data_IF_659207992077
#
_entry.id   IF_659207992077
#
_cell.length_a   1.000
_cell.length_b   1.000
_cell.length_c   1.000
_cell.angle_alpha   90.00
_cell.angle_beta   90.00
_cell.angle_gamma   90.00
#
_symmetry.space_group_name_H-M   'P 1'
#
loop_
_entity.id
_entity.type
_entity.pdbx_description
1 polymer ?
#
# COMPACT_ATOMS: atom_id res chain seq x y z
N UNK A 1 -10.60 12.81 -18.05
CA UNK A 1 -9.26 12.58 -18.16
C UNK A 1 -8.50 13.10 -16.45
N UNK A 2 -7.07 12.83 -16.03
CA UNK A 2 -6.79 12.61 -15.28
C UNK A 2 -5.23 13.43 -15.33
N UNK A 3 -4.84 13.08 -14.31
CA UNK A 3 -2.96 13.80 -14.44
C UNK A 3 -2.26 13.48 -13.55
N UNK A 4 -1.31 12.29 -14.08
CA UNK A 4 -0.26 11.78 -12.66
C UNK A 4 0.49 12.36 -12.50
N UNK A 5 0.92 12.81 -11.03
CA UNK A 5 1.97 13.85 -10.91
C UNK A 5 3.07 12.76 -9.99
N UNK A 6 3.89 13.72 -9.96
CA UNK A 6 5.48 13.31 -8.78
C UNK A 6 5.32 13.95 -7.54
N UNK A 7 5.11 13.36 -6.46
CA UNK A 7 5.32 13.53 -4.96
C UNK A 7 6.12 13.31 -4.01
N UNK A 8 7.19 12.25 -4.35
CA UNK A 8 8.27 11.53 -3.89
C UNK A 8 7.45 9.97 -3.62
N UNK A 9 6.78 9.41 -4.66
CA UNK A 9 6.37 8.25 -4.94
C UNK A 9 6.85 7.47 -5.45
N UNK A 10 7.00 6.17 -5.26
CA UNK A 10 8.17 5.26 -6.52
C UNK A 10 7.46 3.70 -6.43
N UNK A 11 7.51 2.78 -7.63
CA UNK A 11 6.84 1.67 -7.49
C UNK A 11 7.29 0.30 -7.02
N UNK A 12 6.87 -0.58 -6.65
CA UNK A 12 6.94 -1.64 -5.77
C UNK A 12 6.89 -1.62 -4.30
N UNK A 13 7.72 -2.52 -3.49
CA UNK A 13 7.86 -2.86 -2.28
C UNK A 13 8.80 -1.93 -1.59
N UNK A 14 9.71 -1.32 -2.55
CA UNK A 14 11.00 -0.94 -1.77
C UNK A 14 11.08 0.89 -2.08
N UNK A 15 10.06 1.05 -1.81
CA UNK A 15 9.78 2.70 -2.19
C UNK A 15 10.61 3.91 -1.17
N UNK A 16 11.52 3.70 -0.30
CA UNK A 16 12.52 4.21 -0.25
C UNK A 16 13.85 3.57 0.50
N UNK A 17 14.50 4.32 0.23
CA UNK A 17 16.06 3.39 1.56
C UNK A 17 15.63 3.76 2.70
N UNK A 18 16.42 2.95 3.31
CA UNK A 18 16.65 2.86 4.73
C UNK A 18 16.86 4.50 5.29
N UNK A 19 18.22 4.67 4.15
CA UNK A 19 18.84 6.17 4.71
C UNK A 19 17.63 7.31 4.49
N UNK A 20 17.29 7.32 3.89
CA UNK A 20 15.94 8.43 3.21
C UNK A 20 14.58 8.46 4.79
N UNK A 21 14.87 7.20 5.35
CA UNK A 21 13.78 7.19 6.30
C UNK A 21 13.89 7.58 8.12
N UNK A 22 13.79 7.89 9.21
CA UNK A 22 13.93 7.72 10.59
C UNK A 22 13.01 6.26 11.04
N UNK A 23 13.58 5.99 12.77
CA UNK A 23 13.01 4.92 13.12
C UNK A 23 11.89 5.81 14.44
N UNK A 24 10.64 4.66 13.89
CA UNK A 24 9.56 5.25 14.80
C UNK A 24 10.20 4.59 16.29
N UNK A 25 9.63 5.21 17.14
CA UNK A 25 10.98 4.82 18.65
C UNK A 25 9.52 4.48 19.59
N UNK A 26 8.50 4.26 18.84
CA UNK A 26 7.61 2.84 19.66
C UNK A 26 6.81 2.33 18.94
N UNK A 27 7.03 1.99 17.62
CA UNK A 27 7.57 0.45 16.91
C UNK A 27 8.30 -0.23 16.32
N UNK A 28 9.84 0.72 16.42
CA UNK A 28 11.14 0.03 15.84
C UNK A 28 10.98 0.59 13.96
N UNK A 29 9.82 0.81 13.16
CA UNK A 29 10.19 0.16 12.30
C UNK A 29 10.47 1.97 11.15
N UNK A 30 11.03 1.70 10.06
CA UNK A 30 10.80 2.57 9.32
C UNK A 30 10.11 3.28 9.01
N UNK A 31 10.30 4.62 8.98
CA UNK A 31 9.16 6.06 8.48
C UNK A 31 9.86 6.50 7.62
N UNK A 32 9.53 6.73 6.07
CA UNK A 32 9.94 7.48 5.00
C UNK A 32 9.85 9.17 5.38
N UNK A 33 10.45 9.65 4.99
CA UNK A 33 10.23 10.99 4.70
C UNK A 33 8.58 11.55 4.23
N UNK A 34 7.64 12.72 4.50
CA UNK A 34 6.31 12.94 3.78
C UNK A 34 6.35 13.06 2.19
N UNK A 35 5.11 12.54 2.01
CA UNK A 35 4.78 13.07 0.40
C UNK A 35 5.11 14.84 0.66
N UNK A 36 5.56 15.12 -0.85
CA UNK A 36 5.73 17.08 -0.50
C UNK A 36 3.76 17.50 -1.08
N UNK A 37 3.51 17.43 -0.24
CA UNK A 37 2.19 18.09 -0.41
C UNK A 37 2.35 19.97 -0.78
N UNK A 38 2.90 20.04 -0.87
CA UNK A 38 3.42 21.62 -1.43
C UNK A 38 3.48 21.63 -2.83
N UNK A 39 3.85 20.58 -3.12
CA UNK A 39 4.18 20.64 -4.92
C UNK A 39 2.35 20.02 -5.56
N UNK A 40 1.81 19.30 -4.52
CA UNK A 40 0.30 18.95 -4.84
C UNK A 40 -0.18 20.19 -4.78
N UNK A 41 -0.13 20.66 -3.92
CA UNK A 41 -0.99 22.26 -3.24
C UNK A 41 -0.32 23.05 -4.62
N UNK A 42 0.50 23.22 -5.06
CA UNK A 42 0.63 23.97 -5.95
C UNK A 42 0.46 23.49 -7.19
N UNK A 43 0.30 22.63 -8.07
CA UNK A 43 -0.68 22.10 -8.81
C UNK A 43 -1.78 22.09 -8.87
N UNK A 44 -2.76 21.87 -7.58
CA UNK A 44 -4.03 22.37 -7.35
C UNK A 44 -4.66 23.58 -7.86
N UNK A 45 -3.22 24.78 -6.98
CA UNK A 45 -3.66 26.38 -7.69
C UNK A 45 -3.90 26.76 -9.61
N UNK A 46 -2.51 25.86 -9.90
CA UNK A 46 -2.47 25.90 -10.92
C UNK A 46 -3.77 25.45 -11.95
N UNK A 47 -4.17 24.32 -11.41
CA UNK A 47 -5.28 23.66 -12.37
C UNK A 47 -6.10 23.18 -11.60
N UNK A 48 -6.93 24.23 -11.22
CA UNK A 48 -8.42 24.27 -10.15
C UNK A 48 -9.12 23.32 -10.58
N UNK A 49 -9.47 22.30 -9.47
CA UNK A 49 -10.68 21.11 -10.30
C UNK A 49 -9.94 19.99 -11.24
N UNK A 50 -9.40 19.96 -11.45
CA UNK A 50 -8.49 19.52 -12.49
C UNK A 50 -8.13 17.46 -11.51
N UNK A 51 -8.69 16.69 -12.24
CA UNK A 51 -8.45 15.07 -11.28
C UNK A 51 -6.86 14.55 -11.34
N UNK A 52 -6.22 14.83 -9.94
CA UNK A 52 -5.23 14.28 -9.77
C UNK A 52 -5.03 12.53 -9.91
N UNK A 53 -3.84 11.62 -9.95
CA UNK A 53 -3.27 10.51 -9.58
C UNK A 53 -2.63 10.20 -8.83
N UNK A 54 -2.48 9.73 -7.91
CA UNK A 54 -1.10 9.71 -7.50
C UNK A 54 -0.55 8.13 -7.68
N UNK A 55 0.69 7.67 -8.25
CA UNK A 55 1.44 6.72 -8.79
C UNK A 55 2.31 5.94 -7.85
N UNK A 56 2.60 4.64 -7.83
CA UNK A 56 3.63 4.14 -6.63
C UNK A 56 3.38 3.98 -5.00
N UNK A 57 1.68 3.85 -4.73
CA UNK A 57 1.44 4.64 -3.57
C UNK A 57 1.15 3.41 -2.22
N UNK A 58 1.54 2.52 -3.04
CA UNK A 58 1.39 0.93 -1.94
C UNK A 58 1.40 1.56 -0.38
N UNK A 59 1.07 1.15 0.33
CA UNK A 59 1.62 1.67 1.93
C UNK A 59 3.02 0.63 2.44
N UNK A 60 2.56 -1.02 1.64
CA UNK A 60 3.04 -2.05 2.36
C UNK A 60 3.12 -2.42 3.74
N UNK A 61 1.69 -3.32 3.74
CA UNK A 61 1.49 -4.02 4.91
C UNK A 61 2.12 -4.35 5.99
N UNK A 62 2.64 -3.85 7.24
CA UNK A 62 3.90 -4.40 7.97
C UNK A 62 3.54 -6.34 8.15
N UNK A 63 2.40 -6.18 8.64
CA UNK A 63 1.71 -7.42 8.94
C UNK A 63 2.06 -8.93 8.15
N UNK A 64 1.71 -7.99 6.65
CA UNK A 64 2.32 -9.08 5.34
C UNK A 64 3.54 -9.16 5.28
N UNK A 65 4.06 -8.57 5.13
CA UNK A 65 5.80 -7.86 4.74
C UNK A 65 6.17 -9.68 6.57
N UNK A 66 5.15 -9.18 7.50
CA UNK A 66 6.40 -10.39 8.62
C UNK A 66 5.66 -11.49 8.56
N UNK A 67 4.64 -11.68 7.96
CA UNK A 67 3.94 -13.15 7.48
C UNK A 67 4.83 -13.44 6.41
N UNK A 68 5.31 -12.77 5.21
CA UNK A 68 5.98 -13.21 4.27
C UNK A 68 7.31 -14.07 5.09
N UNK A 69 8.22 -13.05 5.72
CA UNK A 69 9.44 -13.41 6.24
C UNK A 69 9.36 -14.55 7.46
N UNK A 70 8.12 -14.68 8.16
CA UNK A 70 8.12 -15.57 9.31
C UNK A 70 8.06 -17.46 7.84
N UNK A 71 7.62 -17.26 6.95
CA UNK A 71 6.99 -18.51 5.98
C UNK A 71 8.31 -18.62 5.14
N UNK A 72 9.39 -18.41 5.23
CA UNK A 72 10.22 -18.54 4.05
C UNK A 72 10.62 -17.22 3.11
N UNK A 73 9.89 -16.16 3.33
CA UNK A 73 10.75 -15.32 2.18
C UNK A 73 11.76 -14.27 2.93
N UNK A 74 11.84 -13.20 1.92
CA UNK A 74 13.25 -12.47 2.82
C UNK A 74 13.13 -10.85 2.78
N UNK A 75 11.96 -10.57 2.45
CA UNK A 75 11.80 -8.67 2.31
C UNK A 75 12.42 -8.19 3.06
N UNK A 76 13.62 -7.58 3.23
CA UNK A 76 14.01 -6.59 3.97
C UNK A 76 13.88 -5.40 3.58
N UNK A 77 14.02 -4.52 4.62
CA UNK A 77 13.28 -3.11 4.27
C UNK A 77 12.58 -2.77 3.24
N UNK A 78 11.34 -3.18 3.26
CA UNK A 78 9.95 -3.05 2.82
C UNK A 78 9.52 -1.76 3.08
N UNK A 79 9.59 -0.75 2.71
CA UNK A 79 8.69 0.77 3.51
C UNK A 79 7.98 1.13 2.53
N UNK A 80 6.83 1.32 2.58
CA UNK A 80 5.82 1.67 1.79
C UNK A 80 5.53 2.77 2.12
N UNK A 81 4.03 3.70 1.50
CA UNK A 81 4.25 5.39 2.28
C UNK A 81 2.52 4.79 3.18
N UNK A 82 2.94 6.33 4.46
CA UNK A 82 2.39 6.17 5.37
C UNK A 82 0.70 6.58 4.40
N UNK A 83 -0.81 5.25 5.33
CA UNK A 83 -1.58 5.34 5.22
C UNK A 83 -2.19 7.00 5.65
N UNK A 84 -2.13 7.66 6.57
CA UNK A 84 -2.60 8.98 6.93
C UNK A 84 -2.68 9.77 5.68
N UNK A 85 -1.00 10.08 5.05
CA UNK A 85 -0.60 10.43 4.25
C UNK A 85 -1.85 10.80 2.95
N UNK A 86 -1.64 8.88 2.92
CA UNK A 86 -2.60 8.44 1.03
C UNK A 86 -4.05 9.06 1.87
N UNK A 87 -4.47 9.43 2.97
CA UNK A 87 -5.80 9.80 3.84
C UNK A 87 -5.90 11.01 3.24
N UNK A 88 -5.10 11.94 3.76
CA UNK A 88 -4.57 13.32 3.61
C UNK A 88 -5.11 13.83 2.06
N UNK A 89 -4.14 13.32 1.16
CA UNK A 89 -3.81 13.33 -0.29
C UNK A 89 -5.35 13.26 -0.90
N UNK A 90 -5.94 12.11 -0.59
CA UNK A 90 -7.62 11.31 -1.30
C UNK A 90 -8.53 12.48 -0.55
N UNK A 91 -8.66 13.34 0.17
CA UNK A 91 -9.39 14.33 1.21
C UNK A 91 -9.05 15.86 -0.55
N UNK A 92 -8.02 15.63 -1.13
CA UNK A 92 -8.21 16.97 -2.25
C UNK A 92 -8.34 16.71 -3.28
N UNK A 93 -7.78 17.09 -4.36
CA UNK A 93 -7.88 17.56 -5.94
C UNK A 93 -7.46 15.37 -6.34
N UNK A 94 -6.68 14.54 -5.00
CA UNK A 94 -6.31 13.59 -5.81
C UNK A 94 -7.65 12.31 -6.36
N UNK A 95 -7.75 11.95 -7.38
CA UNK A 95 -9.10 11.00 -7.30
C UNK A 95 -8.90 9.66 -7.88
N UNK A 96 -7.28 9.51 -7.79
CA UNK A 96 -7.07 7.74 -8.14
C UNK A 96 -5.82 7.74 -7.34
N UNK A 97 -5.57 6.97 -6.48
CA UNK A 97 -4.16 6.22 -5.92
C UNK A 97 -4.11 4.85 -6.64
N UNK A 98 -3.33 4.59 -7.18
CA UNK A 98 -2.42 3.00 -7.83
C UNK A 98 -1.73 2.11 -6.57
N UNK A 99 -2.53 1.29 -6.01
CA UNK A 99 -1.87 0.39 -5.05
C UNK A 99 -1.96 -0.93 -5.98
N UNK A 100 -0.70 -1.53 -5.78
CA UNK A 100 -0.75 -2.81 -6.75
C UNK A 100 0.20 -3.73 -5.37
N UNK A 101 1.54 -3.12 -4.96
CA UNK A 101 2.52 -4.14 -4.07
C UNK A 101 1.68 -4.83 -2.74
N UNK A 102 0.15 -3.64 -1.88
CA UNK A 102 -0.03 -4.36 -0.95
C UNK A 102 -0.88 -5.60 -1.39
N UNK A 103 -1.48 -5.71 -2.20
CA UNK A 103 -2.37 -6.75 -2.89
C UNK A 103 -1.40 -8.08 -3.08
N UNK A 104 -0.05 -8.01 -3.96
CA UNK A 104 0.90 -8.98 -4.16
C UNK A 104 1.26 -9.47 -3.05
N UNK A 105 1.51 -8.74 -1.71
CA UNK A 105 2.58 -9.03 -0.40
C UNK A 105 1.00 -9.59 0.37
N UNK A 106 -0.55 -9.45 0.50
CA UNK A 106 -1.43 -10.09 1.45
C UNK A 106 -1.59 -11.30 0.51
N UNK A 107 -1.55 -11.38 -1.48
CA UNK A 107 -1.52 -12.64 -0.98
C UNK A 107 -0.12 -13.90 -1.08
N UNK A 108 0.98 -13.09 -1.47
CA UNK A 108 1.98 -14.08 -0.74
C UNK A 108 2.23 -14.30 -0.07
N UNK A 109 1.43 -13.93 1.10
CA UNK A 109 1.54 -13.97 2.62
C UNK A 109 0.37 -15.12 3.03
N UNK A 110 -0.15 -15.17 2.30
CA UNK A 110 -1.39 -15.83 2.91
C UNK A 110 -1.42 -17.51 2.00
N UNK A 111 -0.35 -17.34 0.85
CA UNK A 111 0.11 -18.58 0.14
C UNK A 111 1.40 -19.37 0.74
N UNK A 112 2.16 -18.51 0.99
CA UNK A 112 3.63 -18.75 2.11
C UNK A 112 3.18 -19.52 3.19
N UNK A 113 1.90 -19.20 4.03
CA UNK A 113 1.30 -19.47 5.14
C UNK A 113 1.13 -20.80 5.10
N UNK A 114 -0.06 -21.16 4.04
CA UNK A 114 -0.72 -22.75 3.61
C UNK A 114 0.22 -23.62 3.27
N UNK A 115 1.27 -22.91 2.36
CA UNK A 115 2.35 -23.93 1.93
C UNK A 115 2.81 -23.97 3.35
N UNK A 116 3.45 -23.57 4.10
CA UNK A 116 3.91 -23.46 5.21
C UNK A 116 3.69 -24.92 6.27
N UNK A 117 2.72 -24.05 6.59
CA UNK A 117 1.77 -25.17 7.60
C UNK A 117 0.95 -26.65 7.44
N UNK A 118 0.45 -26.64 5.75
CA UNK A 118 -0.38 -27.48 5.07
C UNK A 118 0.79 -28.17 4.11
N UNK A 119 1.99 -28.54 3.92
CA UNK A 119 2.77 -29.18 3.08
C UNK A 119 2.10 -30.00 1.71
N UNK A 120 0.88 -30.90 2.53
CA UNK A 120 0.16 -31.98 2.13
C UNK A 120 -0.47 -31.44 0.93
N UNK A 121 -0.74 -29.83 1.35
CA UNK A 121 -1.78 -29.56 0.29
C UNK A 121 -1.51 -28.83 -1.17
N UNK A 122 -2.04 -29.29 -2.08
CA UNK A 122 -1.75 -29.10 -3.51
C UNK A 122 -3.19 -28.34 -4.55
N UNK A 123 -4.13 -28.44 -3.55
CA UNK A 123 -5.15 -27.95 -4.50
C UNK A 123 -5.22 -26.35 -4.34
N UNK A 124 -5.43 -25.88 -5.84
CA UNK A 124 -5.15 -24.59 -5.79
C UNK A 124 -6.40 -23.47 -5.51
N UNK A 125 -7.70 -24.26 -5.30
CA UNK A 125 -8.75 -23.79 -4.17
C UNK A 125 -7.96 -23.37 -2.93
N UNK A 126 -7.49 -24.06 -2.35
CA UNK A 126 -7.17 -24.52 -1.05
C UNK A 126 -5.82 -22.91 -0.32
N UNK A 127 -5.38 -22.67 -1.50
CA UNK A 127 -4.54 -21.94 -0.96
C UNK A 127 -4.75 -20.39 -1.98
N UNK A 128 -5.26 -20.96 -3.30
CA UNK A 128 -6.02 -19.71 -3.72
C UNK A 128 -7.25 -18.73 -2.44
N UNK A 129 -7.63 -19.74 -2.69
CA UNK A 129 -9.61 -19.17 -1.27
C UNK A 129 -8.64 -18.31 -0.52
N UNK A 130 -7.58 -19.01 0.80
CA UNK A 130 -7.36 -17.78 1.67
C UNK A 130 -6.66 -16.52 1.08
N UNK A 131 -6.04 -16.46 -0.02
CA UNK A 131 -5.26 -15.97 -0.27
C UNK A 131 -6.10 -14.64 -1.26
N UNK A 132 -7.30 -14.59 -1.76
CA UNK A 132 -8.29 -13.88 -2.22
C UNK A 132 -9.24 -13.20 -0.94
N UNK A 133 -9.19 -14.13 -0.10
CA UNK A 133 -10.00 -13.58 0.71
C UNK A 133 -9.09 -12.62 2.08
N UNK A 134 -7.94 -12.36 1.89
CA UNK A 134 -6.69 -11.70 2.38
C UNK A 134 -6.71 -10.19 1.83
N UNK A 135 -6.45 -10.33 0.30
CA UNK A 135 -6.48 -9.58 -0.72
C UNK A 135 -8.03 -8.35 -0.61
N UNK A 136 -9.03 -9.26 -0.22
CA UNK A 136 -10.68 -9.18 0.31
C UNK A 136 -10.27 -7.88 1.89
N UNK A 137 -9.92 -8.21 2.76
CA UNK A 137 -9.64 -7.69 3.61
C UNK A 137 -9.18 -6.55 3.28
N UNK A 138 -8.15 -6.76 3.17
CA UNK A 138 -6.65 -5.40 2.53
C UNK A 138 -7.64 -4.25 1.80
N UNK A 139 -8.42 -4.68 0.76
CA UNK A 139 -9.14 -3.86 -0.31
C UNK A 139 -10.60 -3.14 0.95
N UNK A 140 -11.02 -3.50 1.79
CA UNK A 140 -11.98 -3.23 2.50
C UNK A 140 -11.34 -2.08 3.45
N UNK A 141 -10.35 -2.57 4.03
CA UNK A 141 -9.40 -1.41 4.84
C UNK A 141 -8.93 -0.56 4.34
N UNK A 142 -8.40 -0.42 2.66
CA UNK A 142 -8.28 0.57 1.95
C UNK A 142 -9.05 1.46 1.59
N UNK A 143 -10.28 0.90 1.32
CA UNK A 143 -11.83 1.63 1.10
C UNK A 143 -12.28 2.31 1.96
N UNK A 144 -12.47 2.11 3.16
CA UNK A 144 -13.14 2.83 4.25
C UNK A 144 -11.89 3.67 4.66
N UNK A 145 -11.09 3.10 5.12
CA UNK A 145 -9.93 3.62 6.15
C UNK A 145 -8.39 4.89 5.32
N UNK A 146 -8.55 4.28 4.11
CA UNK A 146 -6.94 5.48 3.68
C UNK A 146 -8.08 5.83 2.38
N UNK A 147 -8.91 5.59 1.44
CA UNK A 147 -9.28 5.94 0.17
C UNK A 147 -10.37 6.68 0.62
N UNK A 148 -11.30 6.46 1.72
CA UNK A 148 -12.53 6.76 2.15
C UNK A 148 -13.78 6.62 0.93
N UNK A 149 -13.82 5.80 -0.28
CA UNK A 149 -14.85 5.65 -1.02
C UNK A 149 -15.66 4.96 -0.77
N UNK A 150 -15.62 4.28 0.52
CA UNK A 150 -17.29 3.80 1.16
C UNK A 150 -18.62 4.15 0.79
N UNK A 151 -19.32 3.48 0.43
CA UNK A 151 -20.64 3.82 0.19
C UNK A 151 -20.95 4.86 -0.66
N UNK A 152 -19.71 5.26 -1.91
CA UNK A 152 -19.65 6.05 -3.08
C UNK A 152 -20.41 5.89 -4.42
N UNK A 153 -20.86 4.45 -4.26
CA UNK A 153 -20.92 3.66 -5.74
C UNK A 153 -22.67 3.99 -5.95
N UNK A 154 -22.67 4.63 -7.27
CA UNK A 154 -23.48 4.97 -7.76
C UNK A 154 -24.65 3.85 -8.23
#
# INVERSE_FOLDING_TARGET
DSLAISIGTSHGAYKFTPEQCHVDPQTGRLVPPPLAFDVLDAVMEKLPGFPIVLHGSSSVPQEEVDTINKYGGALKAAIGIPEDELRKAAKSAVCKINIDSDSRLAMTAAIRKVFAEHPEEFDPRKYLGPARDNMKKLYIHKIKYVLGSEGKAE
#
